data_IF_818873575314
#
_entry.id   IF_818873575314
#
_cell.length_a   1.000
_cell.length_b   1.000
_cell.length_c   1.000
_cell.angle_alpha   90.00
_cell.angle_beta   90.00
_cell.angle_gamma   90.00
#
_symmetry.space_group_name_H-M   'P 1'
#
loop_
_entity.id
_entity.type
_entity.pdbx_description
1 polymer ?
#
# COMPACT_ATOMS: atom_id res chain seq x y z
N UNK A 1 -3.30 16.47 24.60
CA UNK A 1 -4.32 15.48 23.16
C UNK A 1 -5.67 15.19 24.41
N UNK A 2 -6.90 14.98 23.88
CA UNK A 2 -8.03 14.28 24.96
C UNK A 2 -7.90 13.46 25.66
N UNK A 3 -7.73 13.62 26.74
CA UNK A 3 -7.64 12.27 27.49
C UNK A 3 -8.28 10.82 27.34
N UNK A 4 -9.71 11.40 26.64
CA UNK A 4 -10.78 10.02 26.02
C UNK A 4 -10.78 9.87 25.02
N UNK A 5 -9.78 10.15 23.82
CA UNK A 5 -9.02 9.34 22.64
C UNK A 5 -8.53 8.06 22.74
N UNK A 6 -8.12 7.38 22.07
CA UNK A 6 -7.41 6.42 21.62
C UNK A 6 -6.78 7.04 21.44
N UNK A 7 -5.36 5.77 22.18
CA UNK A 7 -3.70 6.60 21.15
C UNK A 7 -4.09 5.91 19.63
N UNK A 8 -3.09 7.21 19.03
CA UNK A 8 -3.39 7.10 17.60
C UNK A 8 -4.71 7.70 17.23
N UNK A 9 -5.69 7.83 17.48
CA UNK A 9 -6.94 8.30 16.68
C UNK A 9 -7.15 9.99 16.96
N UNK A 10 -6.26 11.02 17.80
CA UNK A 10 -6.13 12.20 17.98
C UNK A 10 -5.74 13.47 16.75
N UNK A 11 -5.09 12.53 15.38
CA UNK A 11 -4.37 12.82 14.70
C UNK A 11 -5.21 14.44 14.09
N UNK A 12 -4.44 14.80 13.30
CA UNK A 12 -5.11 16.58 12.71
C UNK A 12 -5.25 16.42 11.99
N UNK A 13 -5.13 15.30 10.94
CA UNK A 13 -5.70 15.32 9.23
C UNK A 13 -6.89 14.02 8.89
N UNK A 14 -7.71 14.42 9.66
CA UNK A 14 -9.25 13.67 9.40
C UNK A 14 -9.74 13.72 8.46
N UNK A 15 -10.40 12.28 7.92
CA UNK A 15 -11.28 12.41 7.07
C UNK A 15 -10.37 12.70 5.52
N UNK A 16 -8.70 12.28 5.60
CA UNK A 16 -7.67 12.10 4.35
C UNK A 16 -7.48 10.80 4.07
N UNK A 17 -7.33 10.24 3.13
CA UNK A 17 -6.48 9.36 2.53
C UNK A 17 -5.38 9.01 1.97
N UNK A 18 -4.75 7.64 2.13
CA UNK A 18 -3.37 8.06 1.24
C UNK A 18 -3.41 6.28 1.00
N UNK A 19 -2.57 6.48 0.17
CA UNK A 19 -2.05 4.74 -1.15
C UNK A 19 -0.91 4.81 -1.12
N UNK A 20 -0.11 3.95 -0.58
CA UNK A 20 1.31 3.08 -0.93
C UNK A 20 1.66 3.03 -2.51
N UNK A 21 2.09 3.16 -3.61
CA UNK A 21 2.00 2.67 -4.72
C UNK A 21 3.88 2.44 -4.45
N UNK A 22 4.14 1.18 -4.20
CA UNK A 22 5.71 0.64 -4.62
C UNK A 22 5.67 0.09 -5.58
N UNK A 23 7.60 0.38 -6.25
CA UNK A 23 7.82 -0.91 -7.31
C UNK A 23 8.91 -1.64 -6.36
N UNK A 24 9.34 -2.64 -6.49
CA UNK A 24 10.03 -3.68 -6.48
C UNK A 24 11.16 -4.31 -7.56
N UNK A 25 11.92 -4.68 -7.00
CA UNK A 25 12.99 -5.68 -8.43
C UNK A 25 12.45 -6.87 -7.80
N UNK A 26 12.04 -7.54 -6.70
CA UNK A 26 11.15 -8.75 -6.49
C UNK A 26 10.48 -9.60 -7.11
N UNK A 27 9.91 -10.38 -6.73
CA UNK A 27 8.86 -11.11 -7.63
C UNK A 27 7.41 -10.50 -6.54
N UNK A 28 6.65 -10.96 -6.85
CA UNK A 28 4.86 -10.64 -5.76
C UNK A 28 5.37 -11.94 -4.81
N UNK A 29 5.97 -13.32 -5.07
CA UNK A 29 5.73 -14.60 -4.55
C UNK A 29 6.67 -14.47 -3.02
N UNK A 30 8.26 -13.31 -3.44
CA UNK A 30 8.73 -12.85 -2.18
C UNK A 30 7.93 -12.06 -1.27
N UNK A 31 6.66 -11.68 -1.67
CA UNK A 31 6.06 -11.31 -0.14
C UNK A 31 4.70 -12.14 0.23
N UNK A 32 4.45 -12.89 -0.76
CA UNK A 32 3.18 -13.72 -0.51
C UNK A 32 3.04 -14.89 0.05
N UNK A 33 4.59 -15.29 -0.80
CA UNK A 33 4.60 -17.30 0.18
C UNK A 33 5.36 -17.22 1.16
N UNK A 34 4.64 -18.16 1.96
CA UNK A 34 5.12 -18.17 3.39
C UNK A 34 6.76 -18.45 3.21
N UNK A 35 7.23 -19.40 2.21
CA UNK A 35 8.79 -19.87 2.18
C UNK A 35 9.31 -18.63 1.86
N UNK A 36 9.12 -17.61 1.43
CA UNK A 36 10.03 -16.69 0.58
C UNK A 36 10.80 -15.62 1.68
N UNK A 37 11.35 -14.59 0.93
CA UNK A 37 12.02 -14.05 1.75
C UNK A 37 11.00 -12.89 2.89
N UNK A 38 9.66 -12.63 2.36
CA UNK A 38 8.69 -11.73 3.40
C UNK A 38 8.56 -12.84 4.10
N UNK A 39 8.41 -13.87 4.37
CA UNK A 39 7.53 -15.02 5.11
C UNK A 39 6.22 -14.73 5.07
N UNK A 40 5.06 -14.55 3.56
CA UNK A 40 4.20 -14.59 3.21
C UNK A 40 3.34 -13.24 3.35
N UNK A 41 4.00 -12.55 4.01
CA UNK A 41 3.35 -11.32 5.22
C UNK A 41 2.61 -10.70 4.54
N UNK A 42 2.70 -10.34 2.99
CA UNK A 42 2.58 -9.52 1.76
C UNK A 42 2.94 -8.01 2.41
N UNK A 43 2.82 -7.36 1.24
CA UNK A 43 3.35 -5.87 1.09
C UNK A 43 3.39 -4.95 2.34
N UNK A 44 2.20 -4.72 2.65
CA UNK A 44 1.53 -4.43 3.57
C UNK A 44 2.45 -4.69 4.76
N UNK A 45 3.00 -5.86 5.51
CA UNK A 45 4.00 -5.91 6.42
C UNK A 45 5.23 -5.09 6.09
N UNK A 46 6.05 -5.12 5.42
CA UNK A 46 6.50 -4.34 5.04
C UNK A 46 6.56 -2.95 5.36
N UNK A 47 5.77 -2.10 4.85
CA UNK A 47 5.25 -0.97 4.68
C UNK A 47 4.43 -0.81 6.64
N UNK A 48 4.96 -1.63 7.04
CA UNK A 48 3.89 -1.15 8.24
C UNK A 48 4.14 0.12 8.70
N UNK A 49 5.40 0.51 9.24
CA UNK A 49 5.41 1.68 9.60
C UNK A 49 4.53 2.62 9.18
N UNK A 50 4.90 2.83 7.41
CA UNK A 50 4.15 3.85 7.11
C UNK A 50 2.88 4.04 7.19
N UNK A 51 2.35 2.55 7.50
CA UNK A 51 0.88 2.93 7.63
C UNK A 51 0.32 3.54 8.87
N UNK A 52 1.50 2.88 9.84
CA UNK A 52 1.21 3.75 11.13
C UNK A 52 1.28 5.25 11.23
N UNK A 53 2.61 5.35 10.60
CA UNK A 53 2.71 6.76 10.95
C UNK A 53 1.51 7.78 10.07
N UNK A 54 0.84 7.35 9.24
CA UNK A 54 -0.39 8.35 8.48
C UNK A 54 -1.50 7.68 8.77
N UNK A 55 -1.92 6.64 9.84
CA UNK A 55 -2.80 6.68 10.85
C UNK A 55 -2.61 7.73 11.80
N UNK A 56 -1.35 7.70 12.33
CA UNK A 56 -1.06 8.31 13.54
C UNK A 56 -2.05 9.90 12.90
N UNK A 57 -1.52 10.05 11.98
CA UNK A 57 -1.90 12.14 11.57
C UNK A 57 -3.71 11.86 10.99
N UNK A 58 -4.06 10.71 11.13
CA UNK A 58 -6.00 10.90 11.03
C UNK A 58 -5.92 10.39 9.54
N UNK A 59 -5.04 9.79 8.98
CA UNK A 59 -5.23 9.32 7.64
C UNK A 59 -5.66 7.79 7.52
N UNK A 60 -6.44 7.66 6.65
CA UNK A 60 -7.34 6.18 6.26
C UNK A 60 -6.58 5.64 5.01
N UNK A 61 -5.58 4.06 5.01
CA UNK A 61 -5.00 3.77 3.85
C UNK A 61 -6.05 3.32 3.18
N UNK A 62 -5.87 3.05 1.66
CA UNK A 62 -6.05 2.70 0.42
C UNK A 62 -5.69 1.74 0.24
N UNK A 63 -5.83 0.64 -0.66
CA UNK A 63 -5.34 -0.48 -0.99
C UNK A 63 -4.11 -0.37 -1.62
N UNK A 64 -3.07 -0.85 -1.38
CA UNK A 64 -1.78 -0.41 -1.56
C UNK A 64 -1.40 -1.38 -3.03
N UNK A 65 -0.83 -0.23 -4.04
CA UNK A 65 -0.24 -0.76 -5.39
C UNK A 65 0.84 -1.37 -5.52
N UNK A 66 1.23 -2.37 -5.92
CA UNK A 66 2.38 -3.00 -6.07
C UNK A 66 2.92 -3.62 -7.15
N UNK A 67 3.85 -3.25 -7.77
CA UNK A 67 4.44 -3.06 -9.49
C UNK A 67 6.05 -3.90 -8.74
N UNK A 68 6.22 -5.57 -9.48
CA UNK A 68 6.68 -6.46 -9.05
C UNK A 68 7.85 -6.34 -9.88
N UNK A 69 9.23 -6.80 -10.26
CA UNK A 69 9.98 -7.03 -11.26
C UNK A 69 10.48 -6.22 -12.32
N UNK A 70 10.29 -5.15 -11.98
CA UNK A 70 10.80 -4.21 -12.92
C UNK A 70 11.92 -3.67 -13.30
N UNK A 71 12.87 -4.79 -12.71
CA UNK A 71 14.10 -4.15 -13.23
C UNK A 71 14.83 -5.69 -14.40
N UNK A 72 13.81 -6.55 -14.06
CA UNK A 72 14.43 -8.13 -14.56
C UNK A 72 13.43 -8.00 -15.48
N UNK A 73 12.26 -7.61 -15.87
CA UNK A 73 10.84 -7.95 -16.95
C UNK A 73 10.50 -6.61 -16.90
N UNK A 74 10.74 -5.30 -17.44
CA UNK A 74 10.42 -3.96 -17.55
C UNK A 74 9.38 -3.89 -18.40
N UNK A 75 8.01 -3.78 -17.94
CA UNK A 75 7.20 -3.54 -19.11
C UNK A 75 6.49 -2.34 -18.42
N UNK A 76 6.57 -0.99 -19.33
CA UNK A 76 5.83 0.21 -18.90
C UNK A 76 4.45 0.14 -19.44
N UNK A 77 4.32 -0.16 -20.31
CA UNK A 77 2.73 -0.51 -20.84
C UNK A 77 2.28 -1.37 -19.82
N UNK A 78 2.52 -2.15 -19.45
CA UNK A 78 1.67 -3.13 -18.62
C UNK A 78 1.39 -2.60 -17.45
N UNK A 79 2.69 -1.92 -16.42
CA UNK A 79 2.63 -1.10 -15.28
C UNK A 79 1.70 -0.26 -15.40
N UNK A 80 1.63 0.62 -16.36
CA UNK A 80 0.65 1.50 -16.49
C UNK A 80 -0.67 1.24 -16.03
N UNK A 81 -0.94 0.03 -16.88
CA UNK A 81 -2.15 -0.65 -17.20
C UNK A 81 -2.62 -1.05 -15.98
N UNK A 82 -1.68 -1.48 -15.42
CA UNK A 82 -2.48 -2.21 -14.04
C UNK A 82 -2.34 -1.34 -12.92
N UNK A 83 -1.66 -0.09 -12.98
CA UNK A 83 -2.06 0.59 -12.56
C UNK A 83 -3.21 1.66 -12.27
N UNK A 84 -3.74 1.69 -13.82
CA UNK A 84 -5.00 2.51 -13.70
C UNK A 84 -6.39 1.60 -13.02
N UNK A 85 -5.67 -0.16 -13.65
CA UNK A 85 -6.59 -0.88 -13.03
C UNK A 85 -7.04 -1.13 -11.72
N UNK A 86 -5.98 -0.88 -10.52
CA UNK A 86 -5.73 -0.59 -9.53
C UNK A 86 -6.59 0.67 -9.01
N UNK A 87 -6.36 1.98 -9.23
CA UNK A 87 -6.85 2.88 -9.42
C UNK A 87 -8.80 2.94 -9.64
N UNK A 88 -8.86 2.46 -10.79
CA UNK A 88 -10.48 2.33 -10.85
C UNK A 88 -11.05 1.14 -9.98
N UNK A 89 -10.65 -0.06 -9.13
CA UNK A 89 -11.30 -0.80 -8.54
C UNK A 89 -11.46 -0.17 -6.97
N UNK A 90 -9.93 0.52 -6.57
CA UNK A 90 -9.84 1.58 -5.88
C UNK A 90 -10.85 2.72 -5.70
N UNK A 91 -11.50 3.27 -6.81
CA UNK A 91 -12.25 4.58 -6.63
C UNK A 91 -13.48 3.80 -7.16
N UNK A 92 -13.68 2.98 -7.62
CA UNK A 92 -15.32 2.35 -8.07
C UNK A 92 -15.66 3.00 -9.25
N UNK A 93 -14.42 3.08 -10.17
CA UNK A 93 -14.57 4.14 -11.25
C UNK A 93 -14.94 2.83 -12.98
N UNK A 94 -16.05 2.75 -13.41
CA UNK A 94 -16.10 1.61 -14.50
C UNK A 94 -15.63 2.09 -15.54
N UNK A 95 -14.40 1.52 -15.86
CA UNK A 95 -13.52 1.49 -16.83
C UNK A 95 -13.75 3.14 -18.03
#
# INVERSE_FOLDING_TARGET
SDSTQKYGSGGLVQGKRYMISATWNAPRQAFDDPSDFFEGKGVDAVYFPFHKANQFLGMSGLPTFLAVDVMKRPDVPATVAAYQAHLDRVFGRAG
#
